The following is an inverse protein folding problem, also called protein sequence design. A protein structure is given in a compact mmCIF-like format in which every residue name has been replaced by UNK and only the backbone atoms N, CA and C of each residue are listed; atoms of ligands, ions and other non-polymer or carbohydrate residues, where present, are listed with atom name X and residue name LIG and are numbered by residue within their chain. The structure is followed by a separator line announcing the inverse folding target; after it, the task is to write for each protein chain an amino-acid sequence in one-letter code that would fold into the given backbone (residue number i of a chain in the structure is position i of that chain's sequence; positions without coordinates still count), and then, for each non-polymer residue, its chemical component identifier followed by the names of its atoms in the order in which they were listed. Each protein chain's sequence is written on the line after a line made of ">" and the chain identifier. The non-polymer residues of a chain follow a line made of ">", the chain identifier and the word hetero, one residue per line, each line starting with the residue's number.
data_IF_725499773080
#
_entry.id   IF_725499773080
#
_cell.length_a   1.000
_cell.length_b   1.000
_cell.length_c   1.000
_cell.angle_alpha   90.00
_cell.angle_beta   90.00
_cell.angle_gamma   90.00
#
_symmetry.space_group_name_H-M   'P 1'
#
loop_
_entity.id
_entity.type
_entity.pdbx_description
1 polymer ?
#
# COMPACT_ATOMS: atom_id res chain seq x y z
N UNK A 1 -9.56 -4.46 18.17
CA UNK A 1 -9.30 -3.79 16.56
C UNK A 1 -10.81 -3.56 16.29
N UNK A 2 -10.97 -2.17 15.50
CA UNK A 2 -12.20 -1.72 14.38
C UNK A 2 -11.65 -1.52 13.25
N UNK A 3 -12.13 -2.31 12.18
CA UNK A 3 -12.34 -2.43 10.92
C UNK A 3 -13.87 -1.58 10.21
N UNK A 4 -13.62 -0.28 9.96
CA UNK A 4 -14.16 0.09 8.75
C UNK A 4 -14.33 -0.55 7.55
N UNK A 5 -15.74 -1.05 6.88
CA UNK A 5 -15.56 -1.35 6.06
C UNK A 5 -16.98 -0.96 4.82
N UNK A 6 -16.16 0.63 4.24
CA UNK A 6 -17.01 1.09 3.10
C UNK A 6 -17.97 0.17 2.14
N UNK A 7 -19.15 0.70 2.17
CA UNK A 7 -19.72 -0.36 1.28
C UNK A 7 -20.18 -1.75 1.58
N UNK A 8 -20.06 -2.33 3.21
CA UNK A 8 -19.88 -3.23 3.11
C UNK A 8 -21.10 -3.75 3.70
N UNK A 9 -22.33 -3.14 4.12
CA UNK A 9 -23.51 -3.59 4.87
C UNK A 9 -24.20 -4.78 3.69
N UNK A 10 -24.84 -5.98 3.61
CA UNK A 10 -25.14 -6.39 3.51
C UNK A 10 -24.86 -7.59 2.36
N UNK A 11 -23.05 -7.25 2.55
CA UNK A 11 -21.88 -8.23 1.56
C UNK A 11 -21.80 -9.26 2.15
N UNK A 12 -21.08 -10.61 1.58
CA UNK A 12 -21.18 -11.85 2.11
C UNK A 12 -19.92 -11.60 2.84
N UNK A 13 -20.16 -12.48 4.56
CA UNK A 13 -19.03 -12.28 5.32
C UNK A 13 -18.36 -13.48 4.15
N UNK A 14 -16.95 -13.17 3.75
CA UNK A 14 -16.10 -13.73 2.65
C UNK A 14 -14.42 -13.50 2.67
N UNK A 15 -13.45 -14.11 2.58
CA UNK A 15 -12.22 -13.64 2.45
C UNK A 15 -11.94 -13.00 3.75
N UNK A 16 -11.28 -11.95 3.64
CA UNK A 16 -10.53 -10.92 4.68
C UNK A 16 -11.61 -10.16 5.66
N UNK A 17 -12.55 -10.26 5.12
CA UNK A 17 -13.94 -9.87 6.69
C UNK A 17 -13.68 -10.97 7.32
N UNK A 18 -14.15 -12.08 6.55
CA UNK A 18 -14.45 -13.42 7.55
C UNK A 18 -13.51 -13.82 8.48
N UNK A 19 -12.11 -13.68 7.86
CA UNK A 19 -10.90 -13.49 9.34
C UNK A 19 -10.81 -12.86 10.13
N UNK A 20 -10.79 -11.61 9.85
CA UNK A 20 -11.40 -10.39 10.97
C UNK A 20 -12.38 -10.56 11.65
N UNK A 21 -13.63 -11.30 11.32
CA UNK A 21 -14.28 -11.53 12.26
C UNK A 21 -14.30 -12.40 13.02
N UNK A 22 -13.84 -13.87 12.49
CA UNK A 22 -12.97 -14.68 13.36
C UNK A 22 -12.21 -14.50 14.12
N UNK A 23 -11.26 -13.36 14.10
CA UNK A 23 -10.21 -13.32 15.32
C UNK A 23 -11.01 -12.05 16.16
N UNK A 24 -12.28 -11.87 16.42
CA UNK A 24 -13.06 -10.88 16.71
C UNK A 24 -12.13 -9.61 16.82
N UNK A 25 -12.14 -8.96 15.50
CA UNK A 25 -12.23 -7.64 15.28
C UNK A 25 -14.06 -6.88 15.36
N UNK A 26 -14.21 -6.20 15.97
CA UNK A 26 -15.28 -5.08 15.67
C UNK A 26 -15.55 -4.55 14.59
N UNK A 27 -16.68 -5.06 13.36
CA UNK A 27 -16.55 -4.80 11.94
C UNK A 27 -17.95 -3.90 11.67
N UNK A 28 -17.75 -2.69 11.26
CA UNK A 28 -18.38 -1.71 11.13
C UNK A 28 -18.68 -1.40 10.00
N UNK A 29 -19.99 -2.14 9.39
CA UNK A 29 -20.01 -2.43 7.60
C UNK A 29 -20.97 -1.22 7.11
N UNK A 30 -20.44 -0.15 6.94
CA UNK A 30 -21.44 0.93 6.01
C UNK A 30 -22.27 0.73 4.80
N UNK A 31 -23.17 1.46 4.76
CA UNK A 31 -23.84 1.24 3.49
C UNK A 31 -22.90 1.95 2.41
N UNK A 32 -22.69 3.32 2.17
CA UNK A 32 -21.96 4.26 1.65
C UNK A 32 -20.66 3.30 1.33
N UNK A 33 -20.11 3.71 0.12
CA UNK A 33 -18.73 3.32 -0.28
C UNK A 33 -17.97 4.90 -0.92
N UNK A 34 -18.64 5.72 0.08
CA UNK A 34 -18.09 6.98 0.08
C UNK A 34 -16.93 7.24 1.00
N UNK A 35 -15.45 7.55 0.45
CA UNK A 35 -14.46 7.84 1.36
C UNK A 35 -14.54 8.68 2.18
N UNK A 36 -15.15 9.83 2.00
CA UNK A 36 -14.69 11.33 3.07
C UNK A 36 -16.06 10.56 3.79
N UNK A 37 -16.87 10.51 4.12
CA UNK A 37 -18.02 10.12 4.64
C UNK A 37 -17.56 8.88 5.77
N UNK A 38 -16.73 7.90 5.08
CA UNK A 38 -15.99 6.85 6.11
C UNK A 38 -15.02 7.64 6.85
N UNK A 39 -14.06 8.44 6.36
CA UNK A 39 -13.33 9.14 7.32
C UNK A 39 -13.66 9.66 8.42
N UNK A 40 -15.12 10.79 8.16
CA UNK A 40 -15.70 10.76 9.46
C UNK A 40 -16.12 10.13 10.31
N UNK A 41 -16.68 9.17 10.07
CA UNK A 41 -17.11 7.65 10.57
C UNK A 41 -15.90 7.53 11.26
N UNK A 42 -14.88 6.99 10.94
CA UNK A 42 -13.36 6.30 11.67
C UNK A 42 -13.40 7.71 12.36
N UNK A 43 -12.96 9.22 12.37
CA UNK A 43 -12.76 10.21 13.38
C UNK A 43 -13.77 9.78 14.43
N UNK A 44 -15.20 9.97 14.57
CA UNK A 44 -15.65 10.17 15.04
C UNK A 44 -15.90 8.80 16.12
N UNK A 45 -15.50 7.59 15.35
CA UNK A 45 -15.01 6.75 16.84
C UNK A 45 -13.79 7.00 17.56
N UNK A 46 -12.99 7.62 16.87
CA UNK A 46 -11.69 7.59 17.47
C UNK A 46 -11.64 8.88 18.90
N UNK A 47 -12.38 10.10 18.17
CA UNK A 47 -12.89 10.70 19.40
C UNK A 47 -13.72 10.04 20.75
N UNK A 48 -14.89 9.48 20.11
CA UNK A 48 -15.35 8.64 21.62
C UNK A 48 -14.51 7.51 21.99
N UNK A 49 -13.45 6.76 21.50
CA UNK A 49 -12.46 5.99 22.32
C UNK A 49 -12.04 7.09 23.26
N UNK A 50 -11.49 8.60 22.68
CA UNK A 50 -10.57 9.03 23.43
C UNK A 50 -11.76 9.79 25.20
N UNK A 51 -12.72 9.63 24.85
CA UNK A 51 -13.64 10.30 25.82
C UNK A 51 -13.55 9.01 26.79
N UNK A 52 -13.22 8.02 26.02
CA UNK A 52 -13.50 7.20 27.22
C UNK A 52 -12.54 6.47 27.69
N UNK A 53 -11.16 7.79 27.76
CA UNK A 53 -9.88 7.48 28.03
C UNK A 53 -8.87 6.22 27.14
N UNK A 54 -9.38 6.16 26.11
CA UNK A 54 -8.52 4.95 25.40
C UNK A 54 -7.49 6.24 24.76
N UNK A 55 -6.20 5.51 23.86
CA UNK A 55 -5.49 6.15 22.64
C UNK A 55 -5.65 5.85 21.29
N UNK A 56 -6.25 5.74 20.67
CA UNK A 56 -7.02 5.31 19.32
C UNK A 56 -5.90 5.61 18.42
N UNK A 57 -5.61 4.52 17.89
CA UNK A 57 -4.54 4.77 16.71
C UNK A 57 -5.36 4.73 15.04
N UNK A 58 -5.11 6.10 14.26
CA UNK A 58 -5.91 5.34 13.18
C UNK A 58 -4.74 4.88 12.14
N UNK A 59 -5.45 4.17 11.31
CA UNK A 59 -3.92 3.41 10.85
C UNK A 59 -4.47 4.09 9.34
N UNK A 60 -3.85 4.98 9.01
CA UNK A 60 -4.12 6.42 7.62
C UNK A 60 -4.28 5.94 6.12
N UNK A 61 -5.09 6.06 5.53
CA UNK A 61 -4.76 5.67 3.95
C UNK A 61 -4.44 6.60 2.83
N UNK A 62 -4.02 7.76 3.72
CA UNK A 62 -3.58 9.07 3.06
C UNK A 62 -2.10 9.11 2.40
N UNK A 63 -1.84 9.46 1.82
CA UNK A 63 -0.82 9.48 0.57
C UNK A 63 0.82 9.25 1.90
N UNK A 64 0.97 10.04 2.68
CA UNK A 64 1.84 10.02 3.57
C UNK A 64 2.21 8.58 4.23
N UNK A 65 1.16 7.90 4.78
CA UNK A 65 0.98 6.54 4.82
C UNK A 65 1.47 5.38 3.51
N UNK A 66 1.10 5.79 2.42
CA UNK A 66 1.14 4.70 1.58
C UNK A 66 2.79 5.35 0.72
N UNK A 67 3.39 6.37 1.10
CA UNK A 67 4.79 6.79 0.75
C UNK A 67 5.71 6.29 2.24
N UNK A 68 5.18 5.98 3.06
CA UNK A 68 5.68 5.53 4.70
C UNK A 68 6.08 3.65 3.81
N UNK A 69 4.76 3.43 3.33
CA UNK A 69 4.47 1.97 3.22
C UNK A 69 5.97 1.60 2.15
N UNK A 70 6.06 2.47 1.44
CA UNK A 70 6.99 2.52 0.11
C UNK A 70 8.61 2.48 0.80
N UNK A 71 8.83 2.56 1.86
CA UNK A 71 10.28 2.95 2.87
C UNK A 71 10.10 1.34 2.87
N UNK A 72 9.24 0.76 3.68
CA UNK A 72 9.54 -0.87 4.17
C UNK A 72 9.76 -1.99 2.90
N UNK A 73 9.33 -1.35 1.73
CA UNK A 73 9.50 -2.37 0.58
C UNK A 73 11.31 -1.92 0.29
N UNK A 74 11.31 -0.39 0.13
CA UNK A 74 13.02 -0.62 0.45
C UNK A 74 14.14 -1.36 0.99
N UNK A 75 13.79 -1.43 1.98
CA UNK A 75 13.91 -2.42 2.75
C UNK A 75 13.94 -3.60 2.87
N UNK A 76 13.27 -4.11 2.27
CA UNK A 76 12.59 -5.50 1.71
C UNK A 76 13.32 -5.87 0.47
N UNK A 77 14.18 -4.54 -0.65
CA UNK A 77 14.95 -4.50 -1.24
C UNK A 77 16.39 -5.13 -1.04
N UNK A 78 16.44 -4.65 -0.05
CA UNK A 78 18.50 -4.66 0.46
C UNK A 78 18.02 -6.15 0.91
N UNK A 79 17.14 -6.28 1.70
CA UNK A 79 17.29 -8.32 2.00
C UNK A 79 17.42 -9.08 0.92
N UNK A 80 16.42 -8.63 -0.29
CA UNK A 80 16.41 -9.34 -1.72
C UNK A 80 17.81 -8.75 -2.48
N UNK A 81 18.16 -8.14 -2.36
CA UNK A 81 19.90 -8.04 -2.51
C UNK A 81 20.62 -9.03 -2.00
N UNK A 82 20.90 -8.65 -0.46
CA UNK A 82 21.73 -9.75 -0.05
C UNK A 82 20.86 -11.33 -0.25
N UNK A 83 20.10 -11.90 -0.16
CA UNK A 83 19.69 -12.96 -0.91
C UNK A 83 20.30 -13.10 -1.82
N UNK A 84 20.10 -12.41 -3.02
CA UNK A 84 20.54 -12.55 -4.73
C UNK A 84 21.96 -12.75 -4.30
N UNK A 85 22.60 -11.92 -4.01
CA UNK A 85 23.93 -12.22 -3.70
C UNK A 85 24.81 -13.37 -3.30
N UNK A 86 24.08 -13.92 -2.50
CA UNK A 86 24.19 -15.42 -1.54
C UNK A 86 23.94 -16.60 -2.74
N UNK A 87 22.96 -16.43 -3.66
CA UNK A 87 22.76 -17.29 -4.34
C UNK A 87 23.18 -16.96 -5.82
N UNK A 88 24.53 -16.08 -5.71
CA UNK A 88 25.04 -15.74 -7.08
C UNK A 88 23.97 -15.21 -7.90
N UNK A 89 23.13 -14.71 -8.10
CA UNK A 89 21.51 -14.42 -8.88
C UNK A 89 22.24 -12.49 -9.28
N UNK A 90 22.48 -12.20 -10.01
CA UNK A 90 22.13 -10.62 -10.06
C UNK A 90 21.24 -10.16 -10.86
N UNK A 91 20.75 -10.31 -11.94
CA UNK A 91 19.90 -9.79 -12.70
C UNK A 91 18.02 -10.73 -12.38
N UNK A 92 17.44 -9.81 -11.69
CA UNK A 92 16.26 -10.40 -10.99
C UNK A 92 15.27 -9.46 -11.67
N UNK A 93 13.88 -10.63 -12.36
CA UNK A 93 12.40 -9.76 -13.04
C UNK A 93 11.40 -9.74 -11.71
N UNK A 94 10.66 -8.36 -11.31
CA UNK A 94 10.24 -8.77 -10.11
C UNK A 94 8.65 -8.55 -10.63
N UNK A 95 7.75 -9.28 -10.51
CA UNK A 95 6.10 -9.22 -10.80
C UNK A 95 5.53 -9.19 -9.34
N UNK A 96 4.78 -7.68 -9.00
CA UNK A 96 3.84 -7.63 -8.22
C UNK A 96 2.75 -6.80 -8.52
N UNK A 97 1.43 -7.41 -7.12
CA UNK A 97 0.10 -5.84 -7.49
C UNK A 97 1.17 -4.52 -7.51
N UNK A 98 0.08 -3.96 -8.54
CA UNK A 98 1.13 -2.12 -8.22
C UNK A 98 0.29 -1.20 -7.09
N UNK A 99 1.28 -0.80 -6.51
CA UNK A 99 0.70 0.25 -5.42
C UNK A 99 2.30 0.01 -4.29
N UNK A 100 1.91 0.81 -3.48
CA UNK A 100 3.33 0.99 -2.06
C UNK A 100 4.44 -0.03 -2.08
N UNK A 101 4.09 -1.29 -2.56
CA UNK A 101 4.77 -2.13 -2.50
C UNK A 101 6.30 -1.84 -4.20
N UNK A 102 5.14 -2.20 -4.86
CA UNK A 102 5.56 -1.30 -6.20
C UNK A 102 6.55 0.28 -6.46
N UNK A 103 6.57 0.86 -5.61
CA UNK A 103 6.75 2.31 -5.31
C UNK A 103 7.75 1.97 -4.92
N UNK A 104 8.12 1.54 -3.60
CA UNK A 104 9.46 1.13 -2.73
C UNK A 104 10.22 0.30 -3.69
N UNK A 105 10.30 -0.80 -4.33
CA UNK A 105 11.11 -1.54 -4.49
C UNK A 105 11.57 -0.85 -6.12
N UNK A 106 10.98 -0.29 -7.02
CA UNK A 106 11.06 0.60 -7.85
C UNK A 106 12.03 1.86 -7.46
N UNK A 107 12.05 2.50 -6.56
CA UNK A 107 12.30 3.54 -5.56
C UNK A 107 14.02 2.71 -5.55
N UNK A 108 13.90 1.89 -4.27
CA UNK A 108 15.36 1.40 -4.14
C UNK A 108 16.67 0.92 -5.36
N UNK A 109 15.53 0.05 -6.66
CA UNK A 109 15.96 -0.17 -7.95
C UNK A 109 17.04 0.89 -8.19
N UNK A 110 16.02 2.46 -8.48
CA UNK A 110 16.77 3.52 -8.76
C UNK A 110 17.90 4.04 -8.14
N UNK A 111 17.48 3.63 -6.72
CA UNK A 111 18.28 4.42 -5.67
C UNK A 111 19.56 3.60 -5.53
N UNK A 112 19.79 2.30 -5.59
CA UNK A 112 20.52 1.58 -5.56
C UNK A 112 21.69 0.74 -6.82
N UNK A 113 20.84 1.86 -7.91
CA UNK A 113 21.57 1.09 -9.14
C UNK A 113 21.62 -0.36 -9.55
N UNK A 114 20.21 -1.61 -9.19
CA UNK A 114 20.12 -2.49 -9.04
C UNK A 114 19.78 -3.02 -10.44
N UNK A 115 20.42 -4.17 -11.11
CA UNK A 115 19.85 -4.55 -12.72
C UNK A 115 18.84 -5.57 -12.32
N UNK A 116 17.64 -4.91 -11.82
CA UNK A 116 16.59 -5.39 -11.53
C UNK A 116 15.73 -4.62 -12.68
N UNK A 117 14.42 -5.74 -12.80
CA UNK A 117 13.28 -4.89 -13.72
C UNK A 117 12.36 -5.78 -12.16
N UNK A 118 11.37 -4.13 -12.18
CA UNK A 118 10.35 -4.29 -11.99
C UNK A 118 8.99 -4.08 -12.21
N UNK A 119 8.22 -4.58 -12.07
CA UNK A 119 6.51 -4.86 -13.28
C UNK A 119 5.62 -4.93 -12.30
N UNK A 120 5.15 -3.70 -12.01
CA UNK A 120 3.41 -3.70 -11.17
C UNK A 120 2.45 -4.14 -11.70
N UNK A 121 1.77 -5.04 -12.13
CA UNK A 121 0.46 -5.88 -11.79
C UNK A 121 -0.62 -5.01 -11.82
N UNK A 122 -1.45 -4.06 -12.46
CA UNK A 122 -2.72 -3.62 -12.43
C UNK A 122 -3.79 -4.62 -11.73
N UNK A 123 -4.01 -3.98 -10.78
CA UNK A 123 -5.71 -5.33 -10.35
C UNK A 123 -7.09 -4.08 -10.48
N UNK A 124 -6.64 -2.93 -10.51
CA UNK A 124 -7.58 -2.00 -10.66
C UNK A 124 -7.75 -1.03 -11.79
N UNK A 125 -8.35 -0.22 -12.30
CA UNK A 125 -7.97 1.01 -13.53
C UNK A 125 -7.20 1.76 -12.89
N UNK A 126 -6.22 1.93 -14.13
CA UNK A 126 -4.98 2.76 -13.98
C UNK A 126 -5.43 4.17 -13.55
N UNK A 127 -6.39 5.01 -13.65
CA UNK A 127 -6.72 6.38 -13.01
C UNK A 127 -6.82 6.17 -11.73
N UNK A 128 -6.69 4.53 -11.24
CA UNK A 128 -6.47 4.89 -9.47
C UNK A 128 -5.19 4.27 -9.10
N UNK A 129 -4.21 3.82 -9.67
CA UNK A 129 -3.33 3.58 -9.16
C UNK A 129 -1.72 4.20 -9.45
N UNK A 130 -2.26 4.67 -11.32
CA UNK A 130 -0.67 5.07 -11.63
C UNK A 130 0.01 6.12 -11.33
N UNK A 131 -1.06 6.99 -11.03
CA UNK A 131 -0.06 8.00 -10.53
C UNK A 131 0.55 8.53 -9.01
N UNK A 132 -0.48 7.59 -8.72
CA UNK A 132 0.06 7.52 -6.86
C UNK A 132 1.35 6.96 -7.05
N UNK A 133 1.68 5.66 -7.59
CA UNK A 133 2.72 4.73 -7.62
C UNK A 133 4.26 6.11 -7.39
N UNK A 134 4.22 6.73 -8.83
CA UNK A 134 5.09 7.96 -8.41
C UNK A 134 5.17 8.87 -7.56
N UNK A 135 4.03 8.92 -7.06
CA UNK A 135 3.66 10.16 -6.09
C UNK A 135 3.73 9.42 -4.49
N UNK A 136 3.85 7.97 -4.77
CA UNK A 136 4.12 7.11 -3.07
C UNK A 136 5.95 6.79 -3.39
N UNK A 137 6.57 7.10 -4.38
CA UNK A 137 7.79 6.47 -4.16
C UNK A 137 8.52 7.80 -4.51
N UNK A 138 8.34 8.72 -4.90
CA UNK A 138 8.57 10.18 -4.45
C UNK A 138 8.64 10.67 -3.80
N UNK A 139 7.52 10.62 -2.65
CA UNK A 139 6.86 10.70 -1.11
C UNK A 139 8.11 10.35 -0.39
N UNK A 140 8.49 8.81 -0.61
CA UNK A 140 9.87 8.26 0.22
C UNK A 140 11.12 8.61 0.16
N UNK A 141 11.05 8.81 -1.36
CA UNK A 141 12.22 9.37 -1.38
C UNK A 141 12.58 10.69 -0.90
N UNK A 142 11.59 12.00 -0.81
CA UNK A 142 11.88 12.79 -0.65
C UNK A 142 11.89 13.03 1.44
N UNK A 143 11.07 11.87 2.10
CA UNK A 143 11.30 11.53 3.50
C UNK A 143 12.73 11.16 3.62
N UNK A 144 13.13 10.42 2.88
CA UNK A 144 14.67 9.89 3.05
C UNK A 144 15.68 10.22 2.69
N UNK A 145 15.67 11.65 2.14
CA UNK A 145 16.22 12.73 1.76
C UNK A 145 17.58 11.79 0.52
N UNK A 146 16.65 11.26 -0.28
CA UNK A 146 17.16 10.35 -1.49
C UNK A 146 17.27 11.48 -2.62
N UNK A 147 18.51 11.91 -2.99
CA UNK A 147 18.06 12.37 -4.75
C UNK A 147 18.26 12.12 -5.54
N UNK A 148 17.13 11.05 -5.80
CA UNK A 148 16.03 10.40 -6.69
C UNK A 148 14.77 10.23 -6.69
N UNK A 149 14.33 10.80 -7.52
CA UNK A 149 13.27 10.88 -8.12
C UNK A 149 12.71 9.24 -9.04
N UNK A 150 11.43 8.74 -9.07
CA UNK A 150 10.43 8.46 -10.02
C UNK A 150 10.32 9.10 -11.34
N UNK A 151 10.31 8.30 -12.32
CA UNK A 151 9.49 9.16 -13.50
C UNK A 151 8.79 8.05 -14.38
N UNK A 152 7.98 8.61 -15.13
CA UNK A 152 6.64 7.75 -15.85
C UNK A 152 7.02 6.17 -16.46
N UNK A 153 8.33 6.21 -16.65
CA UNK A 153 8.58 4.82 -17.43
C UNK A 153 8.85 3.64 -16.22
N UNK A 154 8.45 3.91 -15.31
CA UNK A 154 7.70 2.39 -14.13
C UNK A 154 7.14 1.50 -15.07
N UNK A 155 7.19 0.44 -15.69
CA UNK A 155 7.11 -0.33 -16.38
C UNK A 155 5.62 -0.92 -15.10
N UNK A 156 4.51 -0.78 -16.34
CA UNK A 156 3.23 -1.31 -15.11
C UNK A 156 2.53 -2.44 -17.10
N UNK A 157 1.82 -3.43 -16.06
CA UNK A 157 1.52 -4.38 -17.72
C UNK A 157 -0.31 -4.58 -16.67
N UNK A 158 -0.89 -4.17 -17.52
CA UNK A 158 -2.72 -4.27 -17.66
C UNK A 158 -2.90 -5.56 -17.90
N UNK A 159 -3.36 -6.60 -16.75
CA UNK A 159 -4.19 -7.29 -17.17
C UNK A 159 -5.40 -7.39 -18.40
N UNK A 160 -5.47 -7.57 -19.48
CA UNK A 160 -6.39 -7.48 -20.22
C UNK A 160 -7.54 -8.62 -19.43
N UNK A 161 -8.57 -7.90 -19.20
CA UNK A 161 -9.65 -9.26 -19.14
C UNK A 161 -10.19 -9.56 -19.95
N UNK A 162 -9.82 -11.19 -20.30
CA UNK A 162 -10.89 -11.93 -21.53
C UNK A 162 -12.28 -11.98 -20.94
#
# INVERSE_FOLDING_TARGET
>A
YICVVPGGKGKPMQGNLLVLDLLGTELHLLESDDYEASLGYVNDLAERARREGNTPYIHPLELMSRASGSIGYMDAALEIAGQMDEMGVRDLKVYLVTGASHAGLALAVKALGLPWEVTGILVAPPSVYFADVLGWGNGGAKYLGLPVTLEERVSSMSMKRS
#
